data_IF_094680293582
#
_entry.id   IF_094680293582
#
_cell.length_a   1.000
_cell.length_b   1.000
_cell.length_c   1.000
_cell.angle_alpha   90.00
_cell.angle_beta   90.00
_cell.angle_gamma   90.00
#
_symmetry.space_group_name_H-M   'P 1'
#
loop_
_entity.id
_entity.type
_entity.pdbx_description
1 polymer ?
#
# COMPACT_ATOMS: atom_id res chain seq x y z
N UNK A 1 -2.74 -18.05 -9.30
CA UNK A 1 -0.93 -17.80 -9.17
C UNK A 1 -0.86 -18.27 -7.93
N UNK A 2 -0.26 -19.43 -7.73
CA UNK A 2 -0.41 -20.01 -6.27
C UNK A 2 0.64 -19.42 -5.59
N UNK A 3 -0.06 -18.79 -4.04
CA UNK A 3 0.63 -17.51 -3.52
C UNK A 3 2.52 -18.13 -2.82
N UNK A 4 2.29 -19.23 -2.60
CA UNK A 4 3.85 -19.83 -1.98
C UNK A 4 4.74 -19.59 -3.25
N UNK A 5 4.62 -19.85 -4.35
CA UNK A 5 5.58 -19.82 -5.52
C UNK A 5 6.06 -18.19 -5.64
N UNK A 6 5.19 -17.06 -4.95
CA UNK A 6 5.64 -16.13 -5.14
C UNK A 6 6.24 -15.55 -4.26
N UNK A 7 6.25 -16.06 -2.76
CA UNK A 7 6.17 -15.27 -1.79
C UNK A 7 8.19 -15.16 -1.66
N UNK A 8 9.11 -15.89 -2.22
CA UNK A 8 9.96 -15.94 -2.09
C UNK A 8 10.66 -15.05 -2.87
N UNK A 9 10.23 -14.87 -3.95
CA UNK A 9 10.88 -13.48 -5.06
C UNK A 9 10.38 -12.52 -4.64
N UNK A 10 8.96 -12.44 -4.02
CA UNK A 10 8.67 -10.88 -3.30
C UNK A 10 9.53 -10.22 -2.42
N UNK A 11 10.11 -11.44 -1.26
CA UNK A 11 11.13 -11.29 -0.01
C UNK A 11 12.16 -10.67 -0.96
N UNK A 12 12.86 -11.40 -1.87
CA UNK A 12 14.16 -10.65 -2.40
C UNK A 12 14.14 -9.41 -2.86
N UNK A 13 12.62 -8.99 -3.62
CA UNK A 13 12.56 -7.41 -3.55
C UNK A 13 12.53 -6.78 -2.53
N UNK A 14 11.69 -7.10 -1.71
CA UNK A 14 11.90 -6.03 -0.27
C UNK A 14 13.31 -6.23 0.51
N UNK A 15 14.13 -7.40 0.21
CA UNK A 15 15.55 -7.38 0.57
C UNK A 15 16.43 -6.39 -0.11
N UNK A 16 16.35 -6.24 -1.15
CA UNK A 16 16.47 -5.22 -1.83
C UNK A 16 16.45 -3.86 -1.43
N UNK A 17 15.47 -3.54 -1.13
CA UNK A 17 14.50 -1.88 -0.32
C UNK A 17 15.65 -1.70 0.67
N UNK A 18 15.25 -3.04 1.71
CA UNK A 18 15.58 -2.78 3.48
C UNK A 18 17.42 -2.57 3.00
N UNK A 19 17.99 -3.54 2.16
CA UNK A 19 19.43 -3.42 1.90
C UNK A 19 20.09 -1.95 1.30
N UNK A 20 19.56 -1.32 0.66
CA UNK A 20 19.58 0.04 0.07
C UNK A 20 18.75 1.18 1.62
N UNK A 21 18.56 0.43 1.94
CA UNK A 21 18.36 1.62 3.15
C UNK A 21 19.01 2.10 4.00
N UNK A 22 19.84 3.45 4.33
CA UNK A 22 20.83 3.92 4.79
C UNK A 22 20.09 4.50 6.27
N UNK A 23 19.58 4.25 6.95
CA UNK A 23 19.06 4.45 8.41
C UNK A 23 18.63 5.61 8.58
N UNK A 24 18.18 6.35 7.56
CA UNK A 24 17.45 7.60 7.51
C UNK A 24 16.82 8.19 6.79
N UNK A 25 16.34 7.67 5.48
CA UNK A 25 15.56 8.06 4.21
C UNK A 25 15.23 6.82 3.70
N UNK A 26 13.97 6.81 3.28
CA UNK A 26 12.93 6.00 2.52
C UNK A 26 11.77 6.78 1.66
N UNK A 27 11.77 6.62 0.60
CA UNK A 27 10.58 7.10 -0.10
C UNK A 27 9.45 6.22 0.24
N UNK A 28 8.20 7.05 -0.20
CA UNK A 28 6.53 6.42 0.27
C UNK A 28 6.63 4.89 -0.86
N UNK A 29 6.95 5.34 -2.04
CA UNK A 29 7.23 4.19 -3.04
C UNK A 29 7.66 2.62 -1.78
N UNK A 30 8.88 2.76 -1.55
CA UNK A 30 9.78 1.72 -0.73
C UNK A 30 9.29 1.56 0.33
N UNK A 31 8.19 2.05 0.69
CA UNK A 31 7.79 2.05 2.23
C UNK A 31 6.33 1.33 2.15
N UNK A 32 5.91 1.35 0.73
CA UNK A 32 4.42 0.67 0.27
C UNK A 32 4.98 -0.22 0.24
N UNK A 33 5.80 -0.35 -0.60
CA UNK A 33 6.07 -2.29 -1.07
C UNK A 33 6.58 -2.74 -0.10
N UNK A 34 7.29 -2.66 1.46
CA UNK A 34 7.62 -3.01 2.67
C UNK A 34 5.82 -3.31 2.98
N UNK A 35 4.99 -2.52 3.49
CA UNK A 35 3.59 -2.72 3.45
C UNK A 35 2.76 -3.63 2.55
N UNK A 36 3.13 -3.52 1.59
CA UNK A 36 2.27 -4.32 0.42
C UNK A 36 2.63 -6.03 0.79
N UNK A 37 3.49 -5.88 0.89
CA UNK A 37 4.39 -7.59 1.16
C UNK A 37 3.79 -7.90 2.65
N UNK A 38 3.53 -7.53 3.42
CA UNK A 38 2.77 -7.87 4.73
C UNK A 38 1.70 -8.01 4.48
N UNK A 39 0.96 -7.07 3.64
CA UNK A 39 -0.63 -6.95 3.51
C UNK A 39 -0.77 -8.41 2.46
N UNK A 40 -0.28 -8.84 1.91
CA UNK A 40 -0.48 -9.89 0.39
C UNK A 40 -0.23 -11.19 1.56
N UNK A 41 1.23 -10.93 2.22
CA UNK A 41 1.12 -12.77 2.73
C UNK A 41 1.22 -12.70 4.35
N UNK A 42 -0.05 -11.94 4.87
CA UNK A 42 -0.73 -11.73 6.60
C UNK A 42 -1.37 -13.32 6.30
N UNK A 43 -1.57 -13.67 5.78
CA UNK A 43 -2.53 -14.80 5.93
C UNK A 43 -1.52 -16.41 5.49
N UNK A 44 -1.30 -16.73 6.58
CA UNK A 44 -0.38 -17.47 7.09
C UNK A 44 -1.19 -19.29 6.74
N UNK A 45 -2.73 -19.15 7.09
CA UNK A 45 -3.09 -20.41 6.80
C UNK A 45 -3.08 -20.89 4.76
N UNK A 46 -3.42 -19.29 4.22
CA UNK A 46 -3.41 -19.76 2.97
C UNK A 46 -2.03 -20.40 2.49
N UNK A 47 -1.17 -19.49 2.87
CA UNK A 47 0.30 -20.25 2.61
C UNK A 47 0.44 -21.54 2.86
N UNK A 48 0.10 -22.19 3.87
CA UNK A 48 0.32 -23.70 4.44
C UNK A 48 -0.39 -24.42 3.48
N UNK A 49 -1.51 -24.30 3.00
CA UNK A 49 -2.55 -24.89 2.98
C UNK A 49 -2.20 -24.67 1.24
N UNK A 50 -1.56 -23.76 0.87
CA UNK A 50 -1.05 -23.38 -1.08
C UNK A 50 0.50 -24.80 -0.41
N UNK A 51 1.20 -24.71 0.06
CA UNK A 51 2.55 -25.47 0.99
C UNK A 51 1.98 -27.15 0.81
N UNK A 52 0.93 -27.18 1.46
CA UNK A 52 0.21 -28.70 1.64
C UNK A 52 -0.25 -29.21 0.17
N UNK A 53 -0.82 -28.25 -0.78
CA UNK A 53 -1.18 -28.89 -1.62
C UNK A 53 -0.10 -29.12 -2.75
N UNK A 54 1.15 -28.20 -2.67
CA UNK A 54 2.31 -28.32 -3.76
C UNK A 54 3.17 -30.12 -2.61
N UNK A 55 3.06 -29.94 -1.57
CA UNK A 55 3.73 -31.64 -1.01
C UNK A 55 2.95 -32.49 -1.73
N UNK A 56 1.94 -32.64 -1.78
CA UNK A 56 0.85 -34.13 -2.67
C UNK A 56 1.66 -33.28 -4.36
N UNK A 57 1.30 -32.35 -5.10
CA UNK A 57 1.62 -32.36 -6.05
C UNK A 57 2.85 -32.53 -6.73
N UNK A 58 3.85 -31.26 -6.11
CA UNK A 58 5.26 -31.07 -6.69
C UNK A 58 6.23 -30.74 -5.35
N UNK A 59 6.53 -31.61 -4.90
CA UNK A 59 7.46 -31.64 -3.54
C UNK A 59 8.86 -31.53 -3.65
N UNK A 60 9.47 -31.50 -5.35
CA UNK A 60 10.89 -30.72 -5.54
C UNK A 60 10.33 -29.42 -5.53
N UNK A 61 9.33 -28.72 -6.34
CA UNK A 61 9.05 -27.23 -6.19
C UNK A 61 8.86 -26.40 -5.05
N UNK A 62 8.34 -27.39 -4.17
CA UNK A 62 8.12 -27.06 -2.45
C UNK A 62 9.39 -26.65 -1.87
N UNK A 63 10.43 -28.01 -1.98
CA UNK A 63 11.91 -27.97 -1.42
C UNK A 63 12.69 -26.72 -2.02
N UNK A 64 12.42 -26.20 -3.30
CA UNK A 64 13.04 -25.59 -3.51
C UNK A 64 12.87 -23.83 -3.59
N UNK A 65 11.10 -23.58 -3.42
CA UNK A 65 10.67 -22.81 -2.47
C UNK A 65 11.41 -22.22 -0.96
N UNK A 66 11.11 -23.21 -0.46
CA UNK A 66 11.64 -23.61 1.39
C UNK A 66 12.98 -23.12 1.59
N UNK A 67 13.97 -23.57 0.39
CA UNK A 67 15.30 -23.00 0.39
C UNK A 67 15.47 -21.48 0.04
N UNK A 68 15.19 -21.05 -1.14
CA UNK A 68 14.84 -20.02 -1.17
C UNK A 68 14.13 -18.80 -0.32
N UNK A 69 13.02 -19.34 0.55
CA UNK A 69 12.66 -18.70 1.36
C UNK A 69 13.76 -18.30 2.57
N UNK A 70 14.01 -19.52 2.81
CA UNK A 70 14.81 -19.70 4.34
C UNK A 70 16.00 -18.82 4.05
N UNK A 71 16.86 -18.66 2.40
CA UNK A 71 17.94 -17.51 2.22
C UNK A 71 17.07 -15.92 2.55
N UNK A 72 15.80 -16.15 2.06
CA UNK A 72 16.03 -14.62 1.66
C UNK A 72 15.77 -14.17 3.31
N UNK A 73 14.85 -15.09 3.89
CA UNK A 73 14.43 -14.82 5.62
C UNK A 73 15.72 -14.31 6.29
N UNK A 74 16.98 -15.33 5.97
CA UNK A 74 18.48 -14.83 6.64
C UNK A 74 18.72 -13.14 6.09
N UNK A 75 18.54 -12.86 4.97
CA UNK A 75 19.11 -12.06 4.33
C UNK A 75 18.40 -10.64 5.12
N UNK A 76 16.59 -11.15 5.38
CA UNK A 76 15.84 -9.75 5.94
C UNK A 76 16.35 -9.59 7.17
N UNK A 77 16.69 -10.57 8.08
CA UNK A 77 17.05 -10.70 9.70
C UNK A 77 18.56 -9.78 9.58
N UNK A 78 19.45 -9.75 8.50
CA UNK A 78 20.46 -9.76 8.92
C UNK A 78 20.17 -8.25 8.50
N UNK A 79 19.39 -7.55 7.96
CA UNK A 79 19.45 -6.07 7.50
C UNK A 79 18.07 -5.08 8.54
N UNK A 80 17.09 -6.20 9.15
CA UNK A 80 16.37 -5.43 9.38
C UNK A 80 16.37 -4.28 10.45
N UNK A 81 17.36 -4.33 11.13
CA UNK A 81 17.45 -3.19 11.92
C UNK A 81 18.02 -1.52 11.25
N UNK A 82 18.27 -1.67 9.85
CA UNK A 82 18.10 -0.78 9.20
C UNK A 82 16.71 0.10 8.92
N UNK A 83 15.94 -0.22 9.16
CA UNK A 83 14.66 0.24 9.22
C UNK A 83 14.22 0.86 10.83
N UNK A 84 15.47 0.76 11.35
CA UNK A 84 14.98 1.22 12.86
C UNK A 84 14.47 2.70 13.10
N UNK A 85 15.17 3.45 12.37
CA UNK A 85 14.77 5.17 11.72
C UNK A 85 14.33 5.54 10.88
N UNK A 86 13.06 4.87 10.52
CA UNK A 86 12.16 5.10 9.53
C UNK A 86 11.05 5.26 9.90
N UNK A 87 11.07 6.69 9.85
CA UNK A 87 9.25 6.68 10.38
C UNK A 87 8.08 6.49 9.34
N UNK A 88 7.47 5.46 8.93
CA UNK A 88 6.91 4.86 8.17
C UNK A 88 5.19 5.63 8.56
N UNK A 89 5.17 5.84 9.64
CA UNK A 89 3.90 7.25 9.51
C UNK A 89 4.39 8.46 9.06
N UNK A 90 5.14 9.51 9.48
CA UNK A 90 5.37 10.73 8.70
C UNK A 90 5.77 10.24 7.30
N UNK A 91 5.97 8.99 6.09
CA UNK A 91 6.24 9.09 4.93
C UNK A 91 4.65 8.96 4.75
N UNK A 92 3.74 8.46 5.23
CA UNK A 92 2.76 8.22 4.73
C UNK A 92 1.48 9.15 4.98
N UNK A 93 2.21 9.76 6.09
CA UNK A 93 1.31 11.50 6.25
C UNK A 93 1.64 12.53 5.14
N UNK A 94 3.55 12.83 4.91
CA UNK A 94 3.78 13.39 3.91
C UNK A 94 3.14 13.62 2.74
N UNK A 95 2.81 11.98 2.04
CA UNK A 95 2.17 11.59 1.03
C UNK A 95 0.95 12.22 1.11
N UNK A 96 0.17 12.26 1.82
CA UNK A 96 -1.56 12.29 1.69
C UNK A 96 -1.33 13.69 2.23
N UNK A 97 -0.60 13.81 2.55
CA UNK A 97 -1.24 15.75 2.36
C UNK A 97 -0.83 16.60 1.26
N UNK A 98 0.46 15.76 0.40
CA UNK A 98 0.61 16.65 -0.91
C UNK A 98 -0.81 16.40 -1.26
N UNK A 99 -1.35 15.30 -1.48
CA UNK A 99 -2.94 15.10 -2.33
C UNK A 99 -3.92 15.53 -1.60
N UNK A 100 -4.21 16.04 -0.81
CA UNK A 100 -4.92 16.72 0.38
C UNK A 100 -5.21 18.31 -0.33
N UNK A 101 -4.00 19.05 -0.35
CA UNK A 101 -3.30 19.63 -0.90
C UNK A 101 -3.71 20.46 -2.31
N UNK A 102 -3.41 19.37 -3.42
CA UNK A 102 -3.61 19.31 -4.41
C UNK A 102 -5.18 19.55 -4.04
N UNK A 103 -6.04 18.56 -4.03
CA UNK A 103 -7.68 18.90 -3.67
C UNK A 103 -8.11 19.73 -2.87
N UNK A 104 -7.85 20.16 -2.09
CA UNK A 104 -8.44 21.16 -1.43
C UNK A 104 -8.12 22.84 -2.31
N UNK A 105 -6.66 22.98 -3.11
CA UNK A 105 -6.90 23.67 -4.31
C UNK A 105 -7.75 23.79 -5.16
N UNK A 106 -8.12 22.31 -5.87
CA UNK A 106 -9.13 22.67 -6.59
C UNK A 106 -10.27 22.44 -6.54
N UNK A 107 -10.42 22.19 -5.18
CA UNK A 107 -12.33 22.11 -4.55
C UNK A 107 -11.92 23.59 -3.88
N UNK A 108 -11.29 24.80 -3.94
CA UNK A 108 -10.95 26.56 -3.30
C UNK A 108 -11.57 26.91 -4.65
N UNK A 109 -10.66 26.66 -5.73
CA UNK A 109 -10.79 27.28 -7.19
C UNK A 109 -12.49 26.69 -7.96
N UNK A 110 -13.10 25.69 -7.63
CA UNK A 110 -14.39 25.67 -7.93
C UNK A 110 -15.34 25.82 -7.89
N UNK A 111 -15.44 25.98 -6.42
CA UNK A 111 -16.38 26.56 -5.12
C UNK A 111 -17.48 27.69 -5.83
N UNK A 112 -16.56 28.45 -6.28
CA UNK A 112 -17.30 29.86 -6.86
C UNK A 112 -18.33 29.36 -8.33
N UNK A 113 -17.74 28.57 -8.92
CA UNK A 113 -18.41 27.64 -10.48
C UNK A 113 -19.57 26.75 -9.43
N UNK A 114 -19.37 25.66 -8.91
CA UNK A 114 -20.51 25.31 -7.46
C UNK A 114 -21.50 25.98 -7.16
N UNK A 115 -21.24 27.44 -6.73
CA UNK A 115 -22.51 27.94 -6.24
C UNK A 115 -22.99 29.03 -6.81
N UNK A 116 -22.24 29.12 -8.27
CA UNK A 116 -22.91 29.42 -9.43
C UNK A 116 -24.08 28.90 -10.53
N UNK A 117 -23.62 27.91 -10.19
CA UNK A 117 -24.58 26.44 -10.53
C UNK A 117 -25.63 26.36 -9.92
N UNK A 118 -25.38 26.38 -8.77
CA UNK A 118 -26.62 25.72 -7.65
C UNK A 118 -27.27 27.11 -7.63
N UNK A 119 -26.79 28.40 -7.33
CA UNK A 119 -27.81 29.58 -7.84
C UNK A 119 -28.83 29.68 -9.05
N UNK A 120 -28.35 28.73 -10.29
CA UNK A 120 -28.96 28.70 -11.80
C UNK A 120 -29.87 28.25 -11.55
N UNK A 121 -29.67 26.56 -10.78
CA UNK A 121 -30.75 25.23 -11.26
C UNK A 121 -31.81 26.16 -9.92
N UNK A 122 -31.27 26.40 -8.89
CA UNK A 122 -32.21 27.19 -7.57
C UNK A 122 -33.62 28.40 -8.30
N UNK A 123 -32.76 29.19 -9.29
CA UNK A 123 -33.61 29.78 -10.12
C UNK A 123 -34.95 28.89 -11.16
N UNK A 124 -34.08 28.07 -11.48
CA UNK A 124 -34.98 27.22 -12.34
C UNK A 124 -36.39 26.64 -11.84
N UNK A 125 -35.48 25.77 -10.52
CA UNK A 125 -36.90 25.39 -9.39
C UNK A 125 -37.83 26.03 -9.11
N UNK A 126 -38.07 27.28 -9.39
CA UNK A 126 -39.09 27.99 -8.67
C UNK A 126 -39.30 28.49 -7.15
N UNK A 127 -38.71 28.17 -6.56
CA UNK A 127 -38.26 28.02 -5.19
C UNK A 127 -37.30 29.03 -4.98
N UNK A 128 -37.65 29.71 -3.75
CA UNK A 128 -36.82 30.92 -3.51
C UNK A 128 -35.72 30.32 -2.08
N UNK A 129 -34.42 30.23 -1.61
CA UNK A 129 -33.91 29.82 -1.27
C UNK A 129 -33.98 30.30 0.26
N UNK A 130 -34.57 28.94 1.04
CA UNK A 130 -35.57 29.38 2.20
C UNK A 130 -36.82 29.55 2.71
N UNK A 131 -37.52 28.55 1.22
CA UNK A 131 -38.75 28.63 1.54
C UNK A 131 -39.40 27.15 2.18
N UNK A 132 -40.51 27.42 2.79
CA UNK A 132 -40.78 26.12 3.90
C UNK A 132 -41.07 25.28 3.42
N UNK A 133 -41.22 24.61 1.84
CA UNK A 133 -41.51 23.29 1.07
C UNK A 133 -39.97 22.88 1.30
N UNK A 134 -39.13 23.02 1.70
CA UNK A 134 -37.29 22.45 1.93
C UNK A 134 -37.47 21.86 3.37
#
# INVERSE_FOLDING_TARGET
MKKSINIANRLDEVNGIVAACNGSTMSFEQAYELARFYYDFQDTNALIADAEVMAGEDLSGLREIAISLKAETTTLLNNIGRLDGIDFRGIANAHSRHYHAIFQKASDELNPYWKRYCELNHRLDYLPLGSKEY
#
